data_IF_865043069361
#
_entry.id   IF_865043069361
#
_cell.length_a   1.000
_cell.length_b   1.000
_cell.length_c   1.000
_cell.angle_alpha   90.00
_cell.angle_beta   90.00
_cell.angle_gamma   90.00
#
_symmetry.space_group_name_H-M   'P 1'
#
loop_
_entity.id
_entity.type
_entity.pdbx_description
1 polymer ?
#
# COMPACT_ATOMS: atom_id res chain seq x y z
N UNK A 1 -59.75 9.88 -30.50
CA UNK A 1 -59.03 9.19 -30.39
C UNK A 1 -57.88 8.95 -31.32
N UNK A 2 -56.67 8.77 -30.52
CA UNK A 2 -55.05 9.19 -30.84
C UNK A 2 -54.73 7.65 -31.55
N UNK A 3 -54.62 7.18 -32.57
CA UNK A 3 -54.22 5.75 -33.29
C UNK A 3 -52.61 6.15 -32.65
N UNK A 4 -52.03 5.40 -32.26
CA UNK A 4 -50.93 4.96 -31.92
C UNK A 4 -50.33 3.91 -32.87
N UNK A 5 -49.35 4.62 -33.69
CA UNK A 5 -49.11 3.51 -34.45
C UNK A 5 -48.27 2.78 -33.64
N UNK A 6 -48.04 1.43 -35.06
CA UNK A 6 -46.77 0.58 -34.61
C UNK A 6 -45.27 0.65 -34.65
N UNK A 7 -44.72 0.66 -33.70
CA UNK A 7 -43.03 1.56 -34.02
C UNK A 7 -42.51 -0.27 -34.63
N UNK A 8 -42.41 -0.23 -35.54
CA UNK A 8 -41.82 -0.92 -36.79
C UNK A 8 -40.27 -1.37 -35.45
N UNK A 9 -40.34 -3.18 -35.41
CA UNK A 9 -39.66 -3.48 -34.28
C UNK A 9 -38.50 -4.23 -35.84
N UNK A 10 -37.23 -3.38 -35.56
CA UNK A 10 -36.08 -4.16 -36.52
C UNK A 10 -35.68 -5.64 -35.61
N UNK A 11 -35.63 -6.50 -36.36
CA UNK A 11 -35.07 -7.78 -36.20
C UNK A 11 -33.48 -7.86 -36.49
N UNK A 12 -32.76 -7.61 -35.58
CA UNK A 12 -31.19 -8.33 -35.51
C UNK A 12 -31.37 -9.63 -36.90
N UNK A 13 -30.18 -8.99 -37.62
CA UNK A 13 -29.72 -10.53 -39.20
C UNK A 13 -29.34 -11.39 -38.40
N UNK A 14 -28.78 -12.73 -38.55
CA UNK A 14 -27.94 -13.89 -38.54
C UNK A 14 -26.43 -13.02 -38.86
N UNK A 15 -26.16 -12.32 -39.40
CA UNK A 15 -25.26 -12.75 -40.27
C UNK A 15 -24.38 -11.00 -39.27
N UNK A 16 -25.44 -9.85 -38.86
CA UNK A 16 -25.29 -9.08 -38.00
C UNK A 16 -24.56 -9.75 -36.80
N UNK A 17 -25.24 -10.75 -36.26
CA UNK A 17 -24.88 -11.71 -34.62
C UNK A 17 -23.48 -12.10 -35.17
N UNK A 18 -23.34 -12.47 -35.93
CA UNK A 18 -22.33 -13.17 -36.28
C UNK A 18 -20.92 -12.61 -36.80
N UNK A 19 -20.90 -11.29 -37.02
CA UNK A 19 -19.70 -10.29 -37.27
C UNK A 19 -19.88 -9.33 -36.19
N UNK A 20 -20.59 -9.35 -34.78
CA UNK A 20 -20.40 -8.60 -33.53
C UNK A 20 -19.69 -9.66 -32.72
N UNK A 21 -20.21 -10.71 -32.84
CA UNK A 21 -19.44 -11.66 -31.83
C UNK A 21 -18.09 -11.71 -32.23
N UNK A 22 -17.90 -12.00 -33.33
CA UNK A 22 -16.20 -11.90 -34.16
C UNK A 22 -15.39 -10.73 -33.54
N UNK A 23 -16.19 -9.65 -33.79
CA UNK A 23 -15.32 -8.27 -33.17
C UNK A 23 -14.91 -8.49 -31.87
N UNK A 24 -16.35 -8.85 -30.76
CA UNK A 24 -16.23 -8.90 -29.65
C UNK A 24 -15.13 -10.11 -29.09
N UNK A 25 -14.46 -10.91 -29.68
CA UNK A 25 -14.00 -12.07 -29.68
C UNK A 25 -12.52 -11.72 -29.63
N UNK A 26 -12.18 -11.16 -31.00
CA UNK A 26 -10.90 -9.99 -31.26
C UNK A 26 -10.31 -9.05 -30.43
N UNK A 27 -11.59 -8.35 -29.82
CA UNK A 27 -11.14 -7.29 -28.32
C UNK A 27 -11.02 -8.17 -27.35
N UNK A 28 -11.61 -8.98 -26.80
CA UNK A 28 -11.35 -9.75 -25.38
C UNK A 28 -9.77 -10.32 -25.97
N UNK A 29 -9.83 -10.49 -26.94
CA UNK A 29 -8.04 -11.38 -27.24
C UNK A 29 -7.04 -10.74 -27.06
N UNK A 30 -7.57 -9.50 -27.01
CA UNK A 30 -6.25 -8.68 -27.28
C UNK A 30 -6.35 -7.89 -24.84
N UNK A 31 -7.80 -7.90 -25.50
CA UNK A 31 -7.80 -6.81 -23.86
C UNK A 31 -7.56 -7.30 -22.70
N UNK A 32 -8.27 -8.73 -22.92
CA UNK A 32 -7.60 -9.45 -21.38
C UNK A 32 -6.53 -9.39 -20.54
N UNK A 33 -5.37 -10.16 -21.50
CA UNK A 33 -4.03 -9.97 -20.88
C UNK A 33 -3.64 -8.69 -19.92
N UNK A 34 -3.70 -7.62 -21.45
CA UNK A 34 -3.27 -6.23 -20.37
C UNK A 34 -3.85 -5.69 -19.43
N UNK A 35 -4.92 -6.26 -18.74
CA UNK A 35 -6.32 -6.11 -17.75
C UNK A 35 -5.26 -6.78 -16.63
N UNK A 36 -4.69 -8.18 -16.76
CA UNK A 36 -3.40 -8.71 -15.69
C UNK A 36 -2.34 -8.10 -15.32
N UNK A 37 -1.92 -7.12 -15.77
CA UNK A 37 -0.90 -6.62 -15.35
C UNK A 37 -1.16 -5.18 -15.03
N UNK A 38 -2.38 -4.50 -15.17
CA UNK A 38 -2.85 -3.55 -14.60
C UNK A 38 -3.48 -3.32 -13.23
N UNK A 39 -3.92 -4.55 -13.01
CA UNK A 39 -4.69 -5.18 -12.06
C UNK A 39 -3.27 -5.42 -10.57
N UNK A 40 -2.23 -6.13 -11.44
CA UNK A 40 -1.22 -6.26 -10.46
C UNK A 40 -0.66 -4.80 -10.15
N UNK A 41 -0.42 -4.35 -10.88
CA UNK A 41 0.50 -2.45 -10.79
C UNK A 41 -0.57 -1.47 -9.37
N UNK A 42 -1.76 -1.61 -10.07
CA UNK A 42 -3.04 -1.18 -8.82
C UNK A 42 -3.16 -1.66 -8.04
N UNK A 43 -2.88 -3.09 -7.29
CA UNK A 43 -2.76 -3.54 -6.15
C UNK A 43 -1.52 -3.19 -5.64
N UNK A 44 -0.29 -3.42 -5.85
CA UNK A 44 0.88 -3.08 -5.17
C UNK A 44 0.71 -1.14 -5.41
N UNK A 45 0.40 -0.48 -5.88
CA UNK A 45 -0.80 1.27 -5.72
C UNK A 45 -1.43 1.03 -3.92
N UNK A 46 -2.11 0.50 -4.17
CA UNK A 46 -3.01 0.28 -3.17
C UNK A 46 -2.39 -0.10 -1.76
N UNK A 47 -1.94 -1.26 -1.59
CA UNK A 47 -0.54 -1.65 -0.77
C UNK A 47 -0.05 -0.34 -0.15
N UNK A 48 0.72 0.23 -1.14
CA UNK A 48 1.57 1.37 -0.37
C UNK A 48 0.99 2.45 0.04
N UNK A 49 -0.15 2.99 -0.27
CA UNK A 49 -1.28 3.95 -0.11
C UNK A 49 -1.84 3.52 1.62
N UNK A 50 -1.83 2.39 1.63
CA UNK A 50 -2.33 2.08 3.05
C UNK A 50 -0.98 1.70 3.92
N UNK A 51 0.20 1.39 3.20
CA UNK A 51 1.49 1.55 4.47
C UNK A 51 1.64 3.06 4.66
N UNK A 52 1.59 4.21 3.44
CA UNK A 52 2.09 5.76 3.83
C UNK A 52 1.01 6.21 4.82
N UNK A 53 -0.61 6.04 4.68
CA UNK A 53 -1.32 6.54 5.38
C UNK A 53 -1.77 5.36 7.06
N UNK A 54 -1.18 4.35 7.35
CA UNK A 54 -0.42 4.10 8.39
C UNK A 54 0.63 4.57 9.43
N UNK A 55 1.51 5.07 8.08
CA UNK A 55 2.65 5.99 8.96
C UNK A 55 2.87 6.97 9.02
N UNK A 56 1.46 7.92 8.40
CA UNK A 56 1.14 9.27 8.29
C UNK A 56 -0.19 9.30 9.32
N UNK A 57 -0.61 8.43 9.92
CA UNK A 57 -1.57 8.21 11.37
C UNK A 57 -0.30 7.95 12.11
N UNK A 58 0.35 7.09 12.44
CA UNK A 58 1.39 7.07 13.70
C UNK A 58 2.12 8.26 13.71
N UNK A 59 2.49 9.23 12.80
CA UNK A 59 3.03 10.21 13.17
C UNK A 59 1.95 11.47 13.46
N UNK A 60 0.88 11.66 13.19
CA UNK A 60 0.07 12.28 13.71
C UNK A 60 -0.59 12.05 15.06
N UNK A 61 -0.89 11.12 15.77
CA UNK A 61 -1.04 10.10 16.83
C UNK A 61 -0.16 10.86 17.59
N UNK A 62 0.76 10.37 17.44
CA UNK A 62 2.14 10.78 17.80
C UNK A 62 2.14 12.63 18.73
N UNK A 63 2.53 13.29 17.71
CA UNK A 63 2.17 14.90 17.67
C UNK A 63 0.73 15.19 18.44
N UNK A 64 0.08 14.29 18.19
CA UNK A 64 -1.55 14.79 19.06
C UNK A 64 -1.47 14.48 20.50
N UNK A 65 -0.81 12.97 20.33
CA UNK A 65 -0.66 12.86 21.87
C UNK A 65 0.28 13.25 22.51
N UNK A 66 1.67 13.77 22.04
CA UNK A 66 2.70 14.21 22.66
C UNK A 66 3.62 13.33 22.93
N UNK A 67 3.23 11.75 22.59
CA UNK A 67 3.66 11.17 23.07
C UNK A 67 4.97 9.73 22.04
N UNK A 68 5.37 8.91 22.26
CA UNK A 68 5.98 8.04 21.00
C UNK A 68 4.73 6.71 20.75
N UNK A 69 4.42 6.76 19.61
CA UNK A 69 3.67 5.96 18.68
C UNK A 69 4.77 4.87 17.84
N UNK A 70 4.33 3.80 17.60
CA UNK A 70 4.63 3.14 16.77
C UNK A 70 4.12 2.39 15.79
N UNK A 71 4.07 2.40 14.91
CA UNK A 71 4.19 1.73 14.11
C UNK A 71 4.66 0.30 13.05
N UNK A 72 4.52 -0.79 13.57
CA UNK A 72 4.90 -2.04 13.25
C UNK A 72 4.34 -2.99 12.23
N UNK A 73 5.52 -3.73 11.82
CA UNK A 73 4.78 -4.82 10.91
C UNK A 73 4.65 -6.08 11.56
N UNK A 74 3.51 -7.03 11.07
CA UNK A 74 3.08 -8.22 12.57
C UNK A 74 2.76 -9.11 11.16
N UNK A 75 2.99 -10.43 11.72
CA UNK A 75 2.10 -11.68 11.06
C UNK A 75 0.89 -11.79 11.71
N UNK A 76 1.03 -10.98 12.64
CA UNK A 76 -0.65 -11.35 13.38
C UNK A 76 -1.76 -10.79 12.89
N UNK A 77 -2.95 -10.59 12.93
CA UNK A 77 -4.31 -9.79 12.45
C UNK A 77 -4.00 -9.00 13.50
N UNK A 78 -4.07 -7.43 13.34
CA UNK A 78 -4.12 -6.22 13.84
C UNK A 78 -5.70 -6.00 14.65
N UNK A 79 -5.74 -5.72 16.00
CA UNK A 79 -7.02 -5.59 16.74
C UNK A 79 -6.81 -5.03 17.90
N UNK A 80 -7.79 -4.33 18.34
CA UNK A 80 -7.66 -3.28 19.81
C UNK A 80 -7.71 -4.73 20.57
N UNK A 81 -8.42 -5.54 20.66
CA UNK A 81 -8.32 -6.80 21.99
C UNK A 81 -6.48 -7.10 22.09
N UNK A 82 -6.33 -7.45 20.70
CA UNK A 82 -4.84 -8.28 20.57
C UNK A 82 -3.38 -7.37 20.71
N UNK A 83 -4.37 -5.96 21.23
CA UNK A 83 -2.17 -5.20 20.90
C UNK A 83 -2.01 -5.50 21.78
N UNK A 84 -1.76 -6.19 23.06
CA UNK A 84 -0.67 -6.29 23.70
C UNK A 84 0.10 -7.28 23.37
N UNK A 85 -0.34 -8.38 22.80
CA UNK A 85 0.12 -9.26 22.09
C UNK A 85 0.17 -9.27 20.51
N UNK A 86 0.63 -8.13 19.89
CA UNK A 86 1.68 -7.97 18.59
C UNK A 86 2.87 -7.89 18.59
N UNK A 87 3.23 -8.67 18.42
CA UNK A 87 4.78 -9.00 18.23
C UNK A 87 5.17 -8.42 16.63
N UNK A 88 5.79 -7.51 16.66
CA UNK A 88 6.80 -7.13 15.66
C UNK A 88 7.95 -7.86 14.87
N UNK A 89 7.27 -8.03 13.64
CA UNK A 89 8.41 -8.81 12.43
C UNK A 89 9.10 -8.14 11.34
N UNK A 90 10.21 -8.22 11.36
CA UNK A 90 10.74 -7.77 9.88
C UNK A 90 9.89 -8.55 8.47
N UNK A 91 9.46 -7.58 7.51
CA UNK A 91 9.17 -7.78 6.51
C UNK A 91 7.83 -8.56 6.79
N UNK A 92 6.75 -8.19 8.26
CA UNK A 92 5.91 -8.77 8.29
C UNK A 92 4.35 -8.47 7.36
N UNK A 93 3.45 -9.44 7.51
CA UNK A 93 2.62 -9.26 6.39
C UNK A 93 1.31 -8.43 6.49
N UNK A 94 1.19 -7.68 7.68
CA UNK A 94 0.28 -6.95 8.23
C UNK A 94 0.69 -5.45 8.74
N UNK A 95 0.11 -4.73 9.03
CA UNK A 95 0.86 -3.54 9.90
C UNK A 95 -0.16 -2.86 10.86
N UNK A 96 0.31 -2.43 11.72
CA UNK A 96 -0.38 -1.77 12.90
C UNK A 96 0.07 -0.73 13.86
N UNK A 97 -0.73 0.52 14.50
CA UNK A 97 -0.38 1.37 14.93
C UNK A 97 -0.98 1.49 16.06
N UNK A 98 0.68 1.39 17.26
CA UNK A 98 -0.22 1.77 18.55
C UNK A 98 0.83 2.67 19.31
N UNK A 99 -0.02 2.87 20.35
CA UNK A 99 0.91 4.70 21.00
C UNK A 99 1.09 4.04 22.58
N UNK A 100 2.22 4.79 22.80
CA UNK A 100 3.38 3.77 24.09
C UNK A 100 2.94 4.76 25.35
N UNK A 101 1.93 4.20 25.88
CA UNK A 101 2.01 4.99 27.52
C UNK A 101 3.26 5.42 27.91
N UNK A 102 2.95 6.71 29.23
CA UNK A 102 4.03 7.17 29.97
C UNK A 102 4.44 6.74 30.93
N UNK A 103 3.14 5.98 31.70
CA UNK A 103 3.02 5.75 33.30
C UNK A 103 3.06 4.09 33.51
N UNK A 104 2.85 3.30 32.81
CA UNK A 104 2.46 1.78 33.00
C UNK A 104 2.19 1.00 31.93
N UNK A 105 2.94 1.13 30.94
CA UNK A 105 3.30 0.04 30.00
C UNK A 105 1.78 -0.27 29.03
N UNK A 106 0.82 0.75 29.08
CA UNK A 106 -0.38 0.36 28.33
C UNK A 106 -0.15 1.35 27.25
N UNK A 107 -0.52 -0.20 26.28
CA UNK A 107 0.01 0.08 24.75
C UNK A 107 -1.53 0.57 24.14
N UNK A 108 -1.75 1.12 23.29
CA UNK A 108 -3.20 1.86 23.12
C UNK A 108 -3.68 1.15 21.41
N UNK A 109 -3.93 1.15 21.13
CA UNK A 109 -4.45 0.17 19.91
C UNK A 109 -5.05 1.61 19.09
N UNK A 110 -4.07 2.43 18.14
CA UNK A 110 -4.84 3.33 17.25
C UNK A 110 -5.56 2.46 15.84
N UNK A 111 -4.64 2.06 15.27
CA UNK A 111 -5.01 1.52 13.92
C UNK A 111 -4.35 0.18 13.62
N UNK A 112 -5.08 -0.74 12.35
CA UNK A 112 -3.78 -1.86 11.76
C UNK A 112 -4.90 -2.14 10.82
N UNK A 113 -3.95 -2.59 9.70
CA UNK A 113 -4.81 -3.42 8.48
C UNK A 113 -3.95 -5.04 8.05
N UNK A 114 -4.74 -5.61 8.00
CA UNK A 114 -4.85 -6.95 7.44
C UNK A 114 -4.48 -6.64 5.58
N UNK A 115 -3.30 -6.70 5.17
CA UNK A 115 -2.71 -6.83 3.90
C UNK A 115 -3.57 -7.55 2.59
N UNK A 116 -3.64 -9.11 3.60
CA UNK A 116 -4.45 -9.91 2.97
C UNK A 116 -5.63 -10.03 2.25
N UNK A 117 -6.52 -9.11 3.71
CA UNK A 117 -7.47 -8.74 2.31
C UNK A 117 -7.71 -7.18 1.38
N UNK A 118 -6.57 -6.83 1.29
CA UNK A 118 -6.44 -6.00 0.09
C UNK A 118 -5.87 -6.65 -1.49
N UNK A 119 -4.10 -7.03 -0.44
CA UNK A 119 -3.79 -7.42 -1.54
C UNK A 119 -3.02 -8.97 -1.27
N UNK A 120 -3.61 -10.06 -1.20
CA UNK A 120 -2.92 -11.21 -1.01
C UNK A 120 -1.60 -11.67 -1.51
N UNK A 121 -1.11 -11.29 -2.64
CA UNK A 121 -0.11 -11.79 -3.07
C UNK A 121 1.01 -10.46 -3.35
N UNK A 122 0.78 -9.49 -2.71
CA UNK A 122 2.10 -8.56 -2.34
C UNK A 122 2.42 -8.28 -1.19
N UNK A 123 3.93 -8.64 -1.21
CA UNK A 123 4.81 -8.42 -0.45
C UNK A 123 5.35 -7.15 0.37
N UNK A 124 5.36 -7.20 1.48
CA UNK A 124 5.71 -6.20 1.94
C UNK A 124 7.01 -6.41 2.74
N UNK A 125 8.12 -5.40 2.44
CA UNK A 125 9.26 -6.03 2.98
C UNK A 125 9.79 -4.30 3.49
N UNK A 126 10.24 -4.50 4.94
CA UNK A 126 10.87 -3.14 5.64
C UNK A 126 11.14 -3.75 7.75
N UNK A 127 11.16 -2.65 7.65
CA UNK A 127 11.89 -3.42 9.31
C UNK A 127 10.68 -3.05 10.16
N UNK A 128 10.70 -3.87 11.00
CA UNK A 128 9.66 -4.77 11.97
C UNK A 128 8.60 -3.65 13.08
N UNK A 129 9.69 -2.51 13.33
CA UNK A 129 9.21 -1.07 13.92
C UNK A 129 9.65 0.43 13.38
N UNK A 130 8.85 0.90 13.73
CA UNK A 130 9.36 2.60 13.43
C UNK A 130 8.64 3.39 14.46
N UNK A 131 9.27 4.36 15.19
CA UNK A 131 8.58 5.06 16.40
C UNK A 131 8.87 6.71 15.98
N UNK A 132 7.29 7.11 16.09
CA UNK A 132 7.71 8.40 16.17
C UNK A 132 7.47 9.34 17.11
N UNK A 133 8.02 10.07 17.25
CA UNK A 133 8.13 11.52 18.61
C UNK A 133 7.26 12.28 18.64
N UNK A 134 6.65 12.69 20.09
CA UNK A 134 5.49 13.60 20.02
C UNK A 134 6.19 15.09 19.28
N UNK A 135 7.07 15.06 18.66
CA UNK A 135 7.73 16.54 17.56
C UNK A 135 7.44 15.45 16.27
N UNK A 136 6.97 14.11 15.95
CA UNK A 136 6.87 14.16 14.61
C UNK A 136 8.46 13.27 13.93
N UNK A 137 9.82 13.36 15.10
CA UNK A 137 10.79 12.61 14.52
C UNK A 137 10.79 11.38 14.66
N UNK A 138 11.62 10.69 14.05
CA UNK A 138 12.15 9.30 13.61
C UNK A 138 12.54 8.63 14.59
N UNK A 139 12.11 7.72 15.36
CA UNK A 139 13.36 6.79 16.29
C UNK A 139 13.19 5.37 16.32
N UNK A 140 14.19 4.68 17.08
CA UNK A 140 14.51 3.47 16.93
C UNK A 140 13.58 2.83 18.29
N UNK A 141 13.99 1.63 18.70
CA UNK A 141 13.54 0.93 19.55
C UNK A 141 13.64 1.08 21.11
N UNK A 142 15.01 2.18 21.18
CA UNK A 142 15.54 2.49 22.25
C UNK A 142 15.36 3.80 22.87
N UNK A 143 14.68 4.77 21.84
CA UNK A 143 14.42 5.91 21.35
C UNK A 143 16.02 6.70 21.07
N UNK A 144 16.71 6.14 20.26
CA UNK A 144 17.79 6.76 19.39
C UNK A 144 17.21 7.15 18.29
N UNK A 145 17.52 8.43 18.03
CA UNK A 145 17.25 9.11 16.56
C UNK A 145 17.84 8.40 15.55
N UNK A 146 17.17 8.32 13.85
CA UNK A 146 17.22 7.04 13.27
C UNK A 146 18.26 8.07 12.08
N UNK A 147 19.50 7.88 11.62
CA UNK A 147 20.11 8.77 10.57
C UNK A 147 19.91 8.31 9.33
N UNK A 148 19.25 7.26 9.05
CA UNK A 148 18.92 7.00 7.74
C UNK A 148 17.64 6.78 7.46
N UNK A 149 17.19 6.55 5.85
CA UNK A 149 15.88 6.44 5.51
C UNK A 149 15.49 4.98 5.59
N UNK A 150 14.03 4.54 6.57
CA UNK A 150 13.25 3.60 6.90
C UNK A 150 12.68 3.68 5.39
N UNK A 151 12.96 2.08 4.61
CA UNK A 151 12.18 2.07 3.45
C UNK A 151 10.82 0.82 3.83
N UNK A 152 10.36 0.66 3.48
CA UNK A 152 9.25 -0.47 2.98
C UNK A 152 8.94 -0.28 1.56
N UNK A 153 9.30 -1.75 0.89
CA UNK A 153 9.11 -2.43 -0.03
C UNK A 153 8.16 -2.80 -0.61
N UNK A 154 7.04 -2.57 -1.32
CA UNK A 154 5.88 -3.26 -1.78
C UNK A 154 6.69 -3.84 -3.66
N UNK A 155 6.09 -5.07 -3.44
CA UNK A 155 6.12 -6.09 -4.61
C UNK A 155 5.12 -6.96 -4.78
N UNK A 156 4.92 -7.50 -6.20
CA UNK A 156 4.14 -8.55 -6.63
C UNK A 156 4.57 -9.23 -7.17
N UNK A 157 4.68 -10.70 -7.03
CA UNK A 157 5.45 -11.68 -7.86
C UNK A 157 4.57 -11.50 -9.26
N UNK A 158 5.13 -11.28 -10.69
CA UNK A 158 4.66 -11.45 -11.88
C UNK A 158 4.47 -9.67 -12.19
N UNK A 159 4.49 -8.75 -11.44
CA UNK A 159 4.40 -7.69 -11.64
C UNK A 159 5.71 -6.89 -12.20
N UNK A 160 5.46 -5.98 -13.04
CA UNK A 160 6.91 -5.19 -13.58
C UNK A 160 7.72 -4.24 -12.79
N UNK A 161 6.62 -3.89 -11.96
CA UNK A 161 7.16 -2.44 -10.74
C UNK A 161 6.58 -3.18 -9.33
N UNK A 162 7.86 -2.41 -8.72
CA UNK A 162 7.85 -2.46 -7.22
C UNK A 162 7.71 -0.84 -6.51
N UNK A 163 6.99 -1.07 -5.57
CA UNK A 163 6.91 0.49 -5.00
C UNK A 163 7.47 0.75 -3.83
N UNK A 164 8.37 1.53 -3.48
CA UNK A 164 8.94 2.06 -1.69
C UNK A 164 8.13 3.21 -1.05
N UNK A 165 7.90 3.35 0.18
CA UNK A 165 7.63 3.87 1.11
C UNK A 165 8.76 4.35 1.61
N UNK A 166 9.06 5.67 1.94
CA UNK A 166 10.28 5.89 2.94
C UNK A 166 10.08 6.86 3.79
N UNK A 167 10.70 6.65 4.91
CA UNK A 167 10.19 7.51 5.86
C UNK A 167 11.71 8.24 6.31
N UNK A 168 11.61 9.90 6.19
CA UNK A 168 13.00 10.43 6.45
C UNK A 168 12.95 10.57 7.74
N UNK A 169 14.60 10.81 9.05
CA UNK A 169 14.57 10.76 10.54
C UNK A 169 13.93 12.05 10.81
N UNK A 170 13.56 12.96 10.09
CA UNK A 170 13.04 13.93 10.39
C UNK A 170 11.36 13.90 10.29
N UNK A 171 10.95 12.32 9.92
CA UNK A 171 9.57 11.85 10.02
C UNK A 171 8.57 12.10 8.15
N UNK A 172 9.43 13.12 7.55
CA UNK A 172 8.70 13.12 5.87
C UNK A 172 8.20 11.71 5.31
N UNK A 173 7.15 11.32 5.14
CA UNK A 173 6.88 10.24 4.82
C UNK A 173 6.46 10.68 2.67
N UNK A 174 7.54 9.50 2.06
CA UNK A 174 7.71 9.81 0.57
C UNK A 174 7.50 8.59 0.09
N UNK A 175 6.57 7.99 -1.02
CA UNK A 175 7.12 7.09 -1.85
C UNK A 175 7.43 7.56 -3.10
N UNK A 176 7.99 6.23 -3.51
CA UNK A 176 9.11 6.05 -4.85
C UNK A 176 8.85 4.96 -5.60
N UNK A 177 9.17 4.59 -6.79
CA UNK A 177 9.55 4.06 -7.69
C UNK A 177 10.98 3.40 -8.10
N UNK A 178 11.71 2.30 -7.33
CA UNK A 178 12.70 1.95 -7.99
C UNK A 178 12.93 1.91 -9.48
N UNK A 179 12.22 1.70 -10.28
CA UNK A 179 12.33 1.37 -12.02
C UNK A 179 12.84 2.88 -12.35
N UNK A 180 12.63 3.74 -11.88
CA UNK A 180 12.79 5.41 -12.66
C UNK A 180 13.72 5.64 -12.78
N UNK A 181 14.37 6.20 -14.09
CA UNK A 181 15.72 7.35 -13.77
C UNK A 181 15.86 7.76 -13.07
N UNK A 182 16.84 8.30 -12.22
CA UNK A 182 17.00 9.51 -11.12
C UNK A 182 17.04 10.91 -12.09
N UNK A 183 15.98 11.65 -11.42
CA UNK A 183 16.05 13.19 -11.16
C UNK A 183 14.44 12.93 -12.57
N UNK A 184 13.70 11.99 -12.66
CA UNK A 184 12.48 11.70 -12.95
C UNK A 184 11.84 12.28 -12.02
N UNK A 185 9.90 12.46 -11.42
CA UNK A 185 9.24 12.24 -10.51
C UNK A 185 9.07 11.21 -9.92
N UNK A 186 8.67 11.09 -8.34
CA UNK A 186 8.97 9.97 -8.08
C UNK A 186 9.97 8.80 -8.21
N UNK A 187 11.24 9.11 -8.91
CA UNK A 187 12.35 8.07 -8.67
C UNK A 187 12.93 8.02 -7.09
N UNK A 188 13.13 6.81 -6.71
CA UNK A 188 13.94 6.27 -5.63
C UNK A 188 15.59 7.22 -4.99
N UNK A 189 16.04 7.26 -6.52
CA UNK A 189 17.49 7.37 -6.27
C UNK A 189 17.12 9.04 -6.64
N UNK A 190 18.77 10.21 -6.40
CA UNK A 190 19.28 9.11 -5.28
C UNK A 190 18.72 9.24 -3.69
N UNK A 191 17.63 9.87 -3.34
CA UNK A 191 17.37 9.70 -2.11
C UNK A 191 17.51 8.20 -1.26
N UNK A 192 17.06 7.44 -2.14
CA UNK A 192 17.07 5.91 -1.27
C UNK A 192 17.66 4.75 -2.34
N UNK A 193 18.54 4.19 -2.00
CA UNK A 193 19.59 3.38 -3.21
C UNK A 193 18.64 2.23 -3.24
N UNK A 194 18.99 1.54 -4.48
CA UNK A 194 18.67 0.35 -4.83
C UNK A 194 18.96 -0.98 -4.18
N UNK A 195 19.94 -0.79 -3.39
CA UNK A 195 20.01 -2.01 -2.16
C UNK A 195 18.63 -1.75 -1.18
N UNK A 196 18.48 -0.58 -0.54
CA UNK A 196 17.37 -0.44 0.18
C UNK A 196 16.19 -0.83 -0.09
N UNK A 197 15.70 -0.35 -1.55
CA UNK A 197 14.56 -0.65 -2.90
C UNK A 197 14.92 -1.24 -3.91
N UNK A 198 15.20 -2.37 -4.23
CA UNK A 198 15.74 -2.78 -5.53
C UNK A 198 14.57 -2.99 -6.46
N UNK A 199 14.76 -3.07 -7.90
CA UNK A 199 13.54 -3.07 -8.86
C UNK A 199 13.20 -4.49 -8.55
N UNK A 200 12.52 -5.44 -9.56
CA UNK A 200 11.77 -6.61 -9.77
C UNK A 200 12.41 -7.24 -10.41
#
# INVERSE_FOLDING_TARGET
MLTKSPGRQHGVTLIELMVTVTIISILLAVGIPQMGEWIRRNSIGSAAESVQNGLRQAEAEAIRRNMRVEFLLTNATPSQSGVLSLSAADNGKNWAVRALGTTDAKLAYVSGFQMSEVSPDVALAGPASLFFTGMGRVTDSTGAAVTEYQVYRLSRSGADRAVCVFVTPGGAIKTCDPALASGKPFACLPLVSLAKCPKV
#
